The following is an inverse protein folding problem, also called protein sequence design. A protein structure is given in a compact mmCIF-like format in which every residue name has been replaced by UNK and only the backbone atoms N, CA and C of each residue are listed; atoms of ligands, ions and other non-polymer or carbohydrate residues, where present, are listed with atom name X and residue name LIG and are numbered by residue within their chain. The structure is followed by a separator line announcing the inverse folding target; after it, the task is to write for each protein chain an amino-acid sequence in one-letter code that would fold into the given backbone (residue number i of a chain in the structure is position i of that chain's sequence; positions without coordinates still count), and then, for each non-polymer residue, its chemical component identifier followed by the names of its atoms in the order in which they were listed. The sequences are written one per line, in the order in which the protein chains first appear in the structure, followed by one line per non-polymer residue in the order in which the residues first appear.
data_IF_856079930371
#
_entry.id   IF_856079930371
#
_cell.length_a   1.000
_cell.length_b   1.000
_cell.length_c   1.000
_cell.angle_alpha   90.00
_cell.angle_beta   90.00
_cell.angle_gamma   90.00
#
_symmetry.space_group_name_H-M   'P 1'
#
loop_
_entity.id
_entity.type
_entity.pdbx_description
1 polymer ?
#
# COMPACT_ATOMS: atom_id res chain seq x y z
N UNK A 1 -2.93 21.67 17.82
CA UNK A 1 -1.93 19.98 18.27
C UNK A 1 -3.37 18.78 17.73
N UNK A 2 -4.98 19.37 17.98
CA UNK A 2 -6.07 18.37 17.32
C UNK A 2 -5.63 18.23 15.90
N UNK A 3 -5.62 19.31 15.00
CA UNK A 3 -5.43 19.39 14.03
C UNK A 3 -4.03 18.38 13.35
N UNK A 4 -2.79 18.88 13.99
CA UNK A 4 -1.87 17.49 13.54
C UNK A 4 -2.13 16.14 14.37
N UNK A 5 -2.37 15.89 15.25
CA UNK A 5 -3.07 14.19 15.72
C UNK A 5 -4.11 13.62 14.63
N UNK A 6 -5.35 14.35 14.09
CA UNK A 6 -5.83 14.15 13.44
C UNK A 6 -5.15 13.66 12.00
N UNK A 7 -4.26 14.59 11.32
CA UNK A 7 -3.84 14.94 10.34
C UNK A 7 -2.24 13.49 10.02
N UNK A 8 -2.25 12.94 11.42
CA UNK A 8 -1.06 11.84 11.17
C UNK A 8 -2.40 10.38 11.37
N UNK A 9 -3.45 10.22 12.33
CA UNK A 9 -4.33 9.51 12.00
C UNK A 9 -4.55 9.07 10.16
N UNK A 10 -5.16 10.12 9.89
CA UNK A 10 -5.22 9.64 8.22
C UNK A 10 -4.32 9.17 7.35
N UNK A 11 -2.94 9.44 7.67
CA UNK A 11 -1.36 9.17 6.75
C UNK A 11 -1.81 7.09 7.41
N UNK A 12 -1.23 6.97 8.82
CA UNK A 12 -1.92 6.16 9.28
C UNK A 12 -2.84 4.96 8.64
N UNK A 13 -4.12 5.53 8.55
CA UNK A 13 -4.70 4.83 7.74
C UNK A 13 -4.70 4.83 6.45
N UNK A 14 -4.08 5.87 5.59
CA UNK A 14 -4.25 6.17 4.23
C UNK A 14 -3.13 4.66 3.34
N UNK A 15 -1.88 4.25 4.81
CA UNK A 15 -0.72 3.74 4.44
C UNK A 15 -1.08 2.00 4.91
N UNK A 16 -2.30 2.03 5.23
CA UNK A 16 -2.68 0.17 5.41
C UNK A 16 -3.37 0.16 4.13
N UNK A 17 -3.78 0.38 3.10
CA UNK A 17 -4.14 0.38 1.58
C UNK A 17 -3.80 -0.35 0.64
N UNK A 18 -1.89 -0.09 0.51
CA UNK A 18 -1.12 -1.50 0.04
C UNK A 18 -1.56 -2.92 0.60
N UNK A 19 -1.46 -2.80 1.83
CA UNK A 19 -1.63 -4.54 2.72
C UNK A 19 -3.41 -4.49 2.15
N UNK A 20 -4.27 -3.48 2.60
CA UNK A 20 -5.05 -3.86 1.97
C UNK A 20 -5.57 -4.61 0.29
N UNK A 21 -4.95 -3.78 -0.55
CA UNK A 21 -4.95 -4.09 -1.99
C UNK A 21 -3.97 -5.18 -2.13
N UNK A 22 -2.97 -5.91 -1.55
CA UNK A 22 -2.39 -7.33 -1.62
C UNK A 22 -3.64 -8.46 -1.21
N UNK A 23 -3.89 -7.66 -0.69
CA UNK A 23 -5.50 -9.13 0.21
C UNK A 23 -6.18 -8.89 -0.86
N UNK A 24 -6.75 -7.90 -1.63
CA UNK A 24 -7.58 -8.24 -2.61
C UNK A 24 -7.23 -8.53 -3.93
N UNK A 25 -5.74 -8.32 -4.02
CA UNK A 25 -4.77 -8.80 -4.86
C UNK A 25 -4.44 -10.61 -5.09
N UNK A 26 -4.52 -11.16 -3.86
CA UNK A 26 -4.65 -12.64 -3.61
C UNK A 26 -5.67 -12.90 -3.85
N UNK A 27 -7.13 -12.37 -4.01
CA UNK A 27 -8.19 -13.06 -4.43
C UNK A 27 -8.56 -12.71 -6.28
N UNK A 28 -7.90 -11.65 -6.69
CA UNK A 28 -8.16 -11.21 -7.74
C UNK A 28 -7.25 -11.77 -8.63
N UNK A 29 -6.07 -11.89 -8.80
CA UNK A 29 -4.72 -12.53 -9.06
C UNK A 29 -5.15 -13.87 -9.87
N UNK A 30 -5.09 -15.23 -9.19
CA UNK A 30 -5.74 -16.26 -9.70
C UNK A 30 -7.00 -16.03 -10.62
N UNK A 31 -8.02 -15.70 -10.48
CA UNK A 31 -8.94 -15.46 -11.41
C UNK A 31 -8.52 -14.82 -12.51
N UNK A 32 -7.75 -13.31 -13.14
CA UNK A 32 -7.16 -12.49 -13.79
C UNK A 32 -6.14 -14.07 -14.44
N UNK A 33 -5.27 -14.70 -13.98
CA UNK A 33 -4.87 -15.46 -14.43
C UNK A 33 -5.34 -16.96 -15.36
N UNK A 34 -6.64 -17.17 -14.73
CA UNK A 34 -7.49 -17.84 -15.52
C UNK A 34 -8.20 -17.21 -16.58
N UNK A 35 -8.82 -16.64 -16.30
CA UNK A 35 -9.99 -15.98 -16.93
C UNK A 35 -9.92 -15.04 -18.22
N UNK A 36 -8.31 -14.04 -17.87
CA UNK A 36 -7.60 -13.47 -19.06
C UNK A 36 -6.32 -13.69 -19.69
N UNK A 37 -5.59 -13.99 -18.73
CA UNK A 37 -4.73 -14.99 -19.22
C UNK A 37 -4.55 -16.42 -19.94
N UNK A 38 -5.73 -17.42 -19.63
CA UNK A 38 -5.72 -18.44 -19.85
C UNK A 38 -4.83 -19.18 -19.75
N UNK A 39 -4.00 -19.03 -18.65
CA UNK A 39 -2.88 -19.64 -18.14
C UNK A 39 -2.88 -20.66 -16.72
N UNK A 40 -2.10 -21.90 -16.56
CA UNK A 40 -2.10 -22.22 -15.68
C UNK A 40 -1.86 -22.10 -14.45
N UNK A 41 -2.03 -22.65 -13.65
CA UNK A 41 -1.57 -22.87 -11.93
C UNK A 41 0.04 -22.70 -11.81
N UNK A 42 0.80 -23.05 -12.66
CA UNK A 42 1.96 -22.66 -12.89
C UNK A 42 2.42 -21.40 -12.39
N UNK A 43 1.62 -20.52 -13.27
CA UNK A 43 1.95 -19.03 -13.41
C UNK A 43 1.82 -18.38 -12.23
N UNK A 44 0.62 -19.09 -11.53
CA UNK A 44 0.19 -18.21 -10.19
C UNK A 44 1.52 -18.70 -9.27
N UNK A 45 2.29 -19.85 -9.17
CA UNK A 45 2.78 -20.44 -8.12
C UNK A 45 4.42 -19.20 -8.59
N UNK A 46 4.81 -19.05 -9.78
CA UNK A 46 5.50 -18.17 -10.45
C UNK A 46 5.57 -16.36 -9.65
N UNK A 47 4.63 -16.15 -9.78
CA UNK A 47 3.76 -15.11 -9.75
C UNK A 47 4.42 -14.65 -8.01
N UNK A 48 3.40 -15.79 -7.10
CA UNK A 48 3.79 -15.99 -5.76
C UNK A 48 5.62 -15.87 -5.27
N UNK A 49 6.35 -16.34 -5.39
CA UNK A 49 7.90 -16.54 -5.75
C UNK A 49 8.22 -14.83 -6.34
N UNK A 50 8.27 -14.69 -7.39
CA UNK A 50 8.36 -13.06 -7.75
C UNK A 50 7.75 -12.61 -6.21
N UNK A 51 6.57 -12.34 -6.23
CA UNK A 51 6.88 -11.59 -4.87
C UNK A 51 7.38 -12.04 -3.64
N UNK A 52 7.51 -13.51 -3.53
CA UNK A 52 8.59 -13.29 -2.13
C UNK A 52 9.75 -12.49 -2.00
N UNK A 53 10.40 -12.98 -3.73
CA UNK A 53 11.55 -11.89 -4.17
C UNK A 53 11.68 -10.36 -3.89
N UNK A 54 10.69 -10.15 -4.23
CA UNK A 54 10.75 -8.13 -3.87
C UNK A 54 9.66 -8.19 -2.35
N UNK A 55 9.39 -8.59 -1.89
CA UNK A 55 9.29 -8.76 -0.59
C UNK A 55 10.53 -8.95 0.03
N UNK A 56 11.57 -9.75 0.27
CA UNK A 56 12.93 -9.50 0.62
C UNK A 56 13.48 -8.46 0.14
N UNK A 57 13.76 -7.79 -0.97
CA UNK A 57 14.36 -6.87 -1.42
C UNK A 57 13.47 -5.78 -0.52
N UNK A 58 12.20 -5.47 0.02
CA UNK A 58 11.67 -4.16 0.39
C UNK A 58 11.92 -4.35 1.79
N UNK A 59 12.52 -5.46 2.16
CA UNK A 59 12.45 -6.45 3.86
C UNK A 59 14.22 -5.69 4.32
N UNK A 60 15.40 -5.77 3.16
CA UNK A 60 16.15 -4.83 3.60
C UNK A 60 16.62 -3.26 2.92
N UNK A 61 16.11 -3.17 1.60
CA UNK A 61 16.18 -1.43 0.95
C UNK A 61 15.45 -0.67 1.51
N UNK A 62 14.18 -1.13 2.09
CA UNK A 62 13.77 0.37 2.94
C UNK A 62 14.29 1.06 4.35
N UNK A 63 14.71 -0.12 5.44
CA UNK A 63 15.17 0.21 6.28
C UNK A 63 16.74 1.00 5.75
N UNK A 64 17.49 0.79 4.68
CA UNK A 64 18.33 1.54 4.33
C UNK A 64 18.10 2.92 3.71
N UNK A 65 17.09 2.75 3.02
CA UNK A 65 16.70 4.27 2.20
C UNK A 65 16.23 5.16 3.26
N UNK A 66 15.34 4.79 4.27
CA UNK A 66 15.38 5.41 5.36
C UNK A 66 16.29 5.91 6.09
N UNK A 67 17.24 5.97 6.24
CA UNK A 67 18.70 6.42 6.27
C UNK A 67 18.82 7.67 5.74
N UNK A 68 18.67 8.06 4.66
CA UNK A 68 19.14 8.97 3.64
C UNK A 68 17.59 9.90 3.22
N UNK A 69 16.72 9.22 3.75
CA UNK A 69 15.06 9.85 3.27
C UNK A 69 14.32 10.27 4.50
N UNK A 70 13.71 11.02 4.56
CA UNK A 70 12.31 10.94 5.61
C UNK A 70 11.72 9.99 5.61
N UNK A 71 11.34 9.65 6.96
CA UNK A 71 10.36 7.86 6.69
C UNK A 71 8.94 8.46 5.71
N UNK A 72 8.81 9.52 5.81
CA UNK A 72 7.37 9.65 5.06
C UNK A 72 7.43 9.75 3.61
N UNK A 73 8.01 10.72 3.02
CA UNK A 73 8.77 10.19 1.69
C UNK A 73 9.16 8.84 1.84
N UNK A 74 9.80 7.64 2.56
CA UNK A 74 9.71 6.74 2.22
C UNK A 74 8.26 5.71 1.93
N UNK A 75 7.54 5.94 2.84
CA UNK A 75 6.35 5.69 2.70
C UNK A 75 5.49 6.19 1.68
N UNK A 76 5.41 7.06 1.05
CA UNK A 76 5.14 7.57 -0.27
C UNK A 76 5.79 6.65 -1.54
N UNK A 77 6.67 6.68 -1.27
CA UNK A 77 7.55 5.88 -2.50
C UNK A 77 7.45 4.60 -2.92
N UNK A 78 6.63 3.74 -1.53
CA UNK A 78 6.58 2.72 -1.46
C UNK A 78 5.15 2.68 -2.24
N UNK A 79 4.52 3.55 -1.50
CA UNK A 79 2.79 3.58 -2.09
C UNK A 79 2.82 3.95 -3.69
N UNK A 80 3.67 4.65 -4.10
CA UNK A 80 3.80 4.78 -5.69
C UNK A 80 4.04 4.25 -6.16
N UNK A 81 5.46 2.45 -5.87
CA UNK A 81 5.38 1.84 -6.30
C UNK A 81 4.62 0.40 -6.85
N UNK A 82 3.42 0.40 -5.49
CA UNK A 82 2.31 -0.39 -4.94
C UNK A 82 1.17 -0.19 -6.24
N UNK A 83 1.21 1.52 -6.37
CA UNK A 83 -0.23 1.76 -6.90
C UNK A 83 0.27 2.09 -8.34
N UNK A 84 1.56 2.13 -8.90
CA UNK A 84 2.08 1.97 -10.34
C UNK A 84 1.75 0.27 -10.68
N UNK A 85 1.77 -0.58 -9.76
CA UNK A 85 2.21 -1.90 -10.16
C UNK A 85 0.65 -2.56 -10.24
N UNK A 86 -0.27 -2.27 -9.27
CA UNK A 86 -1.58 -2.25 -9.71
C UNK A 86 -2.11 -1.83 -10.40
N UNK A 87 -1.57 -0.69 -10.76
CA UNK A 87 -2.81 0.53 -12.04
C UNK A 87 -2.06 -0.13 -13.46
N UNK A 88 -1.03 -0.60 -13.26
CA UNK A 88 -0.05 -1.62 -15.06
C UNK A 88 -0.80 -2.79 -15.29
N UNK A 89 -1.61 -3.20 -14.53
CA UNK A 89 -2.27 -4.92 -14.69
C UNK A 89 -3.43 -4.85 -15.30
N UNK A 90 -4.13 -3.51 -15.36
CA UNK A 90 -4.70 -2.72 -16.31
C UNK A 90 -4.52 -2.69 -17.71
N UNK A 91 -3.32 -2.56 -17.99
CA UNK A 91 -2.74 -1.59 -19.85
C UNK A 91 -2.83 -2.73 -20.57
N UNK A 92 -2.42 -4.38 -20.32
CA UNK A 92 -2.16 -5.13 -21.33
C UNK A 92 -1.76 -6.18 -20.46
N UNK A 93 -2.68 -7.27 -21.06
CA UNK A 93 -2.18 -9.27 -20.20
C UNK A 93 -1.34 -9.11 -20.93
N UNK A 94 -0.24 -9.28 -19.83
CA UNK A 94 1.16 -10.26 -19.73
C UNK A 94 1.77 -11.23 -18.72
N UNK A 95 1.69 -12.39 -19.01
CA UNK A 95 2.53 -13.40 -17.99
C UNK A 95 3.96 -12.57 -17.49
N UNK A 96 4.58 -11.83 -18.46
CA UNK A 96 6.19 -11.42 -18.77
C UNK A 96 5.90 -10.26 -17.37
N UNK A 97 4.36 -9.23 -17.53
CA UNK A 97 4.55 -8.62 -16.77
C UNK A 97 3.94 -8.49 -15.59
N UNK A 98 2.81 -9.84 -15.41
CA UNK A 98 2.62 -9.78 -14.30
C UNK A 98 3.52 -10.43 -12.98
N UNK A 99 4.55 -11.28 -13.57
CA UNK A 99 5.90 -11.65 -13.14
C UNK A 99 6.81 -10.33 -12.66
N UNK A 100 6.80 -9.53 -13.13
CA UNK A 100 7.52 -8.03 -13.00
C UNK A 100 6.91 -7.48 -11.44
N UNK A 101 5.67 -7.29 -11.94
CA UNK A 101 4.64 -6.42 -11.12
C UNK A 101 4.02 -7.04 -9.96
N UNK A 102 4.47 -8.72 -9.57
CA UNK A 102 4.69 -9.06 -8.59
C UNK A 102 6.03 -8.92 -7.63
N UNK A 103 6.88 -8.43 -8.04
CA UNK A 103 8.18 -8.19 -7.17
C UNK A 103 8.16 -6.64 -6.71
N UNK A 104 7.12 -5.42 -7.53
CA UNK A 104 7.10 -4.16 -7.23
C UNK A 104 5.93 -4.25 -6.27
N UNK A 105 4.59 -4.89 -6.53
CA UNK A 105 3.15 -5.35 -5.35
C UNK A 105 3.81 -5.57 -4.17
N UNK A 106 4.85 -6.99 -3.68
CA UNK A 106 5.54 -6.76 -2.48
C UNK A 106 6.10 -5.82 -2.08
N UNK A 107 7.22 -5.20 -3.15
CA UNK A 107 8.46 -4.10 -2.91
C UNK A 107 6.94 -3.03 -2.52
N UNK A 108 6.20 -2.75 -2.72
CA UNK A 108 5.46 -1.08 -2.51
C UNK A 108 4.61 -1.77 -0.96
N UNK A 109 3.85 -2.88 -0.89
CA UNK A 109 3.29 -3.64 0.02
C UNK A 109 4.06 -3.58 1.17
N UNK A 110 5.01 -4.34 1.26
CA UNK A 110 5.98 -4.56 2.69
C UNK A 110 6.86 -3.28 2.81
N UNK A 111 7.45 -2.47 1.51
CA UNK A 111 7.86 -1.34 1.82
C UNK A 111 7.00 -0.32 2.55
N UNK A 112 5.64 -0.34 2.18
CA UNK A 112 5.06 0.64 3.23
C UNK A 112 4.81 0.49 4.29
N UNK A 113 4.68 -1.03 4.69
CA UNK A 113 4.40 -1.69 6.21
C UNK A 113 5.75 -1.49 6.96
N UNK A 114 6.80 -1.36 6.29
CA UNK A 114 8.09 -1.54 7.56
C UNK A 114 8.58 0.19 7.00
N UNK A 115 7.98 1.33 6.72
CA UNK A 115 8.33 2.41 6.96
C UNK A 115 7.69 2.80 7.96
N UNK A 116 5.96 2.61 7.56
CA UNK A 116 4.81 3.12 8.44
C UNK A 116 5.03 2.02 10.08
N UNK A 117 5.43 1.26 10.06
CA UNK A 117 5.72 0.61 11.34
C UNK A 117 6.49 1.48 12.43
N UNK A 118 7.87 2.01 11.64
CA UNK A 118 8.72 3.08 12.27
C UNK A 118 8.17 4.12 12.36
N UNK A 119 7.58 4.36 11.05
CA UNK A 119 6.79 5.99 12.05
C UNK A 119 6.05 5.84 12.76
N UNK A 120 5.07 4.78 13.24
CA UNK A 120 3.98 4.45 14.32
C UNK A 120 5.23 4.26 15.27
N UNK A 121 6.29 4.11 15.41
CA UNK A 121 7.69 3.69 16.83
C UNK A 121 7.76 5.38 17.10
N UNK A 122 7.98 6.20 15.83
CA UNK A 122 8.45 7.47 16.59
C UNK A 122 6.86 8.42 16.99
N UNK A 123 6.00 8.22 16.49
CA UNK A 123 4.78 9.36 16.72
C UNK A 123 3.81 8.55 17.70
N UNK A 124 3.83 7.67 18.20
CA UNK A 124 3.16 6.95 19.02
C UNK A 124 4.07 6.62 20.42
N UNK A 125 3.19 6.73 21.55
CA UNK A 125 4.07 6.58 22.68
C UNK A 125 4.06 4.46 23.19
N UNK A 126 5.09 4.22 23.56
CA UNK A 126 4.71 2.53 23.53
C UNK A 126 4.57 2.19 24.14
N UNK A 127 3.66 2.92 25.63
CA UNK A 127 2.27 2.26 26.22
C UNK A 127 0.99 2.25 25.72
N UNK A 128 1.29 2.92 24.48
CA UNK A 128 -0.35 2.60 23.55
C UNK A 128 -0.63 2.05 22.29
N UNK A 129 0.89 1.81 21.74
CA UNK A 129 1.51 1.12 20.94
C UNK A 129 0.62 0.03 20.45
N UNK A 130 0.69 -1.06 21.23
CA UNK A 130 -0.46 -2.06 20.85
C UNK A 130 -1.73 -2.16 20.74
N UNK A 131 -2.33 -1.35 21.33
CA UNK A 131 -3.58 -0.72 21.39
C UNK A 131 -3.81 0.04 20.17
N UNK A 132 -3.36 1.14 19.66
CA UNK A 132 -3.20 1.73 18.06
C UNK A 132 -2.85 0.57 16.69
N UNK A 133 -2.28 0.18 17.08
CA UNK A 133 -1.83 -1.27 16.44
C UNK A 133 -2.87 -2.07 15.93
N UNK A 134 -3.70 -2.42 17.07
CA UNK A 134 -4.60 -3.34 17.28
C UNK A 134 -6.25 -2.90 16.64
N UNK A 135 -6.28 -0.99 16.83
CA UNK A 135 -7.42 -0.40 16.31
C UNK A 135 -7.32 -0.08 14.97
N UNK A 136 -5.75 -0.07 14.18
CA UNK A 136 -5.86 -0.47 12.93
C UNK A 136 -6.42 -1.80 12.39
N UNK A 137 -5.35 -2.65 12.65
CA UNK A 137 -5.80 -3.91 11.91
C UNK A 137 -7.39 -4.36 12.23
N UNK A 138 -7.91 -4.00 13.18
CA UNK A 138 -9.38 -3.58 13.18
C UNK A 138 -10.06 -3.23 11.94
N UNK A 139 -10.16 -2.16 11.81
CA UNK A 139 -10.37 -0.87 11.00
C UNK A 139 -10.25 -2.06 9.57
N UNK A 140 -8.92 -2.15 9.07
CA UNK A 140 -8.30 -2.73 8.23
C UNK A 140 -8.69 -4.09 7.80
N UNK A 141 -9.05 -4.49 8.85
CA UNK A 141 -9.91 -6.24 8.78
C UNK A 141 -11.76 -6.05 8.11
N UNK A 142 -12.21 -4.84 8.87
CA UNK A 142 -13.60 -4.55 8.37
C UNK A 142 -13.11 -4.14 6.86
N UNK A 143 -12.38 -2.91 6.63
CA UNK A 143 -12.60 -2.63 5.29
C UNK A 143 -12.09 -4.10 4.55
N UNK A 144 -11.42 -4.85 4.91
CA UNK A 144 -11.25 -6.04 3.88
C UNK A 144 -12.18 -6.89 3.75
N UNK A 145 -13.02 -7.03 4.74
CA UNK A 145 -14.14 -8.07 4.28
C UNK A 145 -15.67 -7.15 3.75
N UNK A 146 -15.76 -6.20 3.36
CA UNK A 146 -16.26 -5.22 2.58
C UNK A 146 -15.66 -5.65 1.36
N UNK A 147 -14.85 -4.78 1.01
CA UNK A 147 -13.96 -4.76 -0.09
C UNK A 147 -13.80 -6.22 -1.10
N UNK A 148 -14.13 -7.74 0.44
CA UNK A 148 -14.04 -8.91 -0.72
C UNK A 148 -15.27 -9.15 -0.79
N UNK A 149 -16.42 -8.44 -0.26
CA UNK A 149 -17.52 -9.50 -0.88
C UNK A 149 -18.10 -8.37 -1.75
N UNK A 150 -17.34 -7.10 -2.19
CA UNK A 150 -18.01 -6.36 -3.15
C UNK A 150 -17.21 -6.97 -4.44
N UNK A 151 -16.03 -7.39 -4.46
CA UNK A 151 -15.04 -7.79 -5.26
C UNK A 151 -15.52 -9.23 -5.89
N UNK A 152 -15.84 -9.97 -5.19
CA UNK A 152 -16.38 -11.07 -5.40
C UNK A 152 -17.69 -11.19 -6.10
N UNK A 153 -18.56 -10.49 -5.62
CA UNK A 153 -19.77 -9.87 -6.80
C UNK A 153 -19.59 -8.88 -7.75
N UNK A 154 -18.57 -8.34 -7.84
CA UNK A 154 -17.76 -8.19 -9.00
C UNK A 154 -17.70 -8.57 -10.44
N UNK A 155 -16.44 -9.88 -9.61
CA UNK A 155 -16.20 -10.75 -10.53
C UNK A 155 -17.33 -11.52 -11.19
N UNK A 156 -18.02 -11.98 -10.48
CA UNK A 156 -19.43 -12.83 -10.86
C UNK A 156 -20.05 -12.46 -12.02
N UNK A 157 -20.10 -11.19 -11.82
CA UNK A 157 -21.45 -10.16 -12.70
C UNK A 157 -20.89 -9.35 -13.93
N UNK A 158 -19.48 -9.22 -13.75
CA UNK A 158 -18.73 -8.19 -14.80
C UNK A 158 -17.25 -8.91 -15.17
N UNK A 159 -16.74 -9.50 -14.82
CA UNK A 159 -15.35 -10.17 -14.61
C UNK A 159 -14.72 -9.36 -13.95
N UNK A 160 -13.18 -10.26 -13.61
CA UNK A 160 -12.20 -9.70 -12.87
C UNK A 160 -11.45 -8.08 -12.93
N UNK A 161 -11.60 -7.54 -14.23
CA UNK A 161 -10.95 -6.06 -14.49
C UNK A 161 -11.98 -4.99 -13.72
N UNK A 162 -13.07 -5.57 -13.34
CA UNK A 162 -14.43 -4.21 -12.93
C UNK A 162 -13.21 -4.34 -11.42
N UNK A 163 -13.33 -4.87 -10.65
CA UNK A 163 -12.45 -5.02 -9.18
C UNK A 163 -10.85 -4.23 -9.44
N UNK A 164 -10.37 -4.97 -10.45
CA UNK A 164 -8.88 -3.87 -10.70
C UNK A 164 -9.16 -2.33 -10.79
N UNK A 165 -9.93 -2.07 -11.76
CA UNK A 165 -10.13 -0.46 -11.95
C UNK A 165 -10.45 0.12 -10.39
N UNK A 166 -11.48 -0.55 -9.57
CA UNK A 166 -12.31 0.00 -8.18
C UNK A 166 -10.85 -0.27 -7.47
N UNK A 167 -9.93 -1.43 -7.83
CA UNK A 167 -8.71 -1.27 -6.85
C UNK A 167 -7.49 -0.13 -6.73
N UNK A 168 -7.66 0.36 -7.91
CA UNK A 168 -6.74 1.11 -8.50
C UNK A 168 -7.35 2.69 -8.54
N UNK A 169 -8.14 2.86 -8.23
CA UNK A 169 -8.85 4.03 -7.76
C UNK A 169 -8.76 4.46 -6.45
N UNK A 170 -9.21 3.44 -5.36
CA UNK A 170 -9.09 3.51 -4.19
C UNK A 170 -7.44 3.86 -3.71
N UNK A 171 -6.57 3.11 -4.33
CA UNK A 171 -5.58 2.92 -4.49
C UNK A 171 -4.87 4.75 -4.67
N UNK A 172 -4.86 4.71 -6.05
CA UNK A 172 -5.17 6.41 -6.23
C UNK A 172 -5.55 7.33 -5.07
N UNK A 173 -6.58 7.26 -4.29
CA UNK A 173 -6.97 8.32 -3.51
C UNK A 173 -6.48 8.31 -2.26
N UNK A 174 -6.02 6.94 -1.74
CA UNK A 174 -5.41 7.22 -0.89
C UNK A 174 -3.64 7.14 -0.89
N UNK A 175 -2.89 7.09 -2.31
CA UNK A 175 -1.91 8.07 -2.43
C UNK A 175 -2.16 9.35 -2.43
N UNK A 176 -3.07 9.52 -2.77
CA UNK A 176 -3.31 11.33 -2.60
C UNK A 176 -3.21 11.75 -1.14
N UNK A 177 -4.02 11.41 -0.38
CA UNK A 177 -4.05 10.98 1.02
C UNK A 177 -2.86 11.11 1.79
N UNK A 178 -1.56 10.54 1.39
CA UNK A 178 -0.15 10.00 1.93
C UNK A 178 0.67 11.50 1.43
N UNK A 179 0.57 11.88 -0.11
CA UNK A 179 1.18 13.15 -0.28
C UNK A 179 0.56 14.72 0.53
N UNK A 180 -1.07 14.64 0.47
CA UNK A 180 -1.34 15.83 1.07
C UNK A 180 -0.44 16.00 2.75
N UNK A 181 -0.36 14.45 3.40
CA UNK A 181 0.25 14.52 4.57
C UNK A 181 1.66 15.30 4.19
N UNK A 182 2.27 14.66 3.60
CA UNK A 182 3.92 15.09 3.50
C UNK A 182 4.07 16.34 3.08
N UNK A 183 3.15 17.31 2.84
CA UNK A 183 3.27 18.51 2.15
C UNK A 183 2.73 19.48 3.04
N UNK A 184 1.46 18.72 4.12
CA UNK A 184 1.10 19.48 5.00
C UNK A 184 2.10 19.52 6.12
N UNK A 185 3.19 18.49 6.57
CA UNK A 185 3.81 18.30 7.38
C UNK A 185 5.61 19.49 7.22
N UNK A 186 6.00 19.49 6.22
CA UNK A 186 6.57 20.06 5.67
C UNK A 186 6.32 21.45 5.57
N UNK A 187 5.27 21.96 5.50
CA UNK A 187 4.88 23.75 5.87
C UNK A 187 4.66 24.10 6.85
N UNK A 188 4.41 22.90 7.95
CA UNK A 188 4.32 22.92 9.46
C UNK A 188 5.81 23.39 9.91
N UNK A 189 6.47 22.43 9.81
CA UNK A 189 8.58 22.48 9.94
C UNK A 189 8.70 23.75 9.32
N UNK A 190 8.54 24.49 8.09
CA UNK A 190 8.95 25.24 7.36
C UNK A 190 8.41 26.55 8.08
N UNK A 191 7.52 26.75 8.57
CA UNK A 191 6.92 27.82 9.44
C UNK A 191 6.98 27.90 10.90
N UNK A 192 7.45 26.75 11.71
CA UNK A 192 7.83 26.78 12.81
C UNK A 192 9.66 27.74 12.90
N UNK A 193 10.00 26.91 11.72
CA UNK A 193 12.06 27.51 11.45
C UNK A 193 11.78 29.27 11.54
N UNK A 194 10.62 29.39 10.54
CA UNK A 194 10.59 30.51 10.00
C UNK A 194 10.31 31.65 11.07
N UNK A 195 9.70 30.91 12.76
CA UNK A 195 9.25 31.91 13.33
C UNK A 195 10.64 31.83 14.59
N UNK A 196 11.39 30.90 14.65
CA UNK A 196 12.45 31.04 15.59
C UNK A 196 13.62 31.78 15.09
N UNK A 197 13.93 32.44 14.05
CA UNK A 197 14.47 33.24 13.68
C UNK A 197 14.05 34.98 13.84
N UNK A 198 13.37 34.66 13.85
CA UNK A 198 12.33 36.22 14.30
C UNK A 198 12.12 35.95 16.23
#
# INVERSE_FOLDING_TARGET
MIFSTFVSASILLATYMPFIGVMMANYLIPVYISDILKASASVYAIEGMMYGVGAVLAGISIPIMMKYVKIEISIVMTMVIYVISITAMIIEPSIMLLYGLAIFHAIGNAGTRVARNVLMMEEIPNEVMGRVDSLFRLIGTGIRIVLLMLFTAGVSKAGVMIPFYVLSCILILSLGIAFYYVISKRKTEANVSNKSIV
#
